data_IF_034600912997
#
_entry.id   IF_034600912997
#
_cell.length_a   1.000
_cell.length_b   1.000
_cell.length_c   1.000
_cell.angle_alpha   90.00
_cell.angle_beta   90.00
_cell.angle_gamma   90.00
#
_symmetry.space_group_name_H-M   'P 1'
#
loop_
_entity.id
_entity.type
_entity.pdbx_description
1 polymer ?
#
# COMPACT_ATOMS: atom_id res chain seq x y z
N UNK A 1 5.62 44.26 -10.48
CA UNK A 1 4.71 42.25 -10.64
C UNK A 1 5.82 41.63 -10.21
N UNK A 2 6.61 41.45 -9.41
CA UNK A 2 7.53 40.19 -9.44
C UNK A 2 7.23 39.78 -7.74
N UNK A 3 5.72 39.57 -7.35
CA UNK A 3 5.74 39.16 -5.64
C UNK A 3 4.95 38.02 -5.88
N UNK A 4 4.15 37.57 -6.66
CA UNK A 4 3.49 36.67 -6.50
C UNK A 4 3.96 35.01 -7.36
N UNK A 5 5.15 34.76 -7.63
CA UNK A 5 6.02 33.39 -7.84
C UNK A 5 6.35 32.55 -6.97
N UNK A 6 6.71 33.25 -5.81
CA UNK A 6 7.48 33.16 -4.78
C UNK A 6 6.58 32.17 -3.83
N UNK A 7 5.13 32.58 -3.62
CA UNK A 7 4.34 32.05 -2.84
C UNK A 7 4.20 30.40 -2.65
N UNK A 8 4.25 30.47 -3.86
CA UNK A 8 3.69 28.67 -4.76
C UNK A 8 5.42 27.72 -3.91
N UNK A 9 5.93 28.15 -3.77
CA UNK A 9 6.88 27.27 -2.78
C UNK A 9 6.83 27.02 -1.50
N UNK A 10 5.99 27.13 -0.91
CA UNK A 10 5.52 26.88 0.87
C UNK A 10 4.16 26.16 0.94
N UNK A 11 3.98 25.18 -0.39
CA UNK A 11 3.11 23.94 -0.28
C UNK A 11 4.23 23.06 0.47
N UNK A 12 3.56 22.87 1.84
CA UNK A 12 4.64 22.04 2.71
C UNK A 12 5.14 20.85 1.37
N UNK A 13 6.88 20.95 1.60
CA UNK A 13 7.52 19.37 1.64
C UNK A 13 6.77 18.37 1.01
N UNK A 14 6.22 18.13 0.30
CA UNK A 14 5.88 16.45 -0.44
C UNK A 14 6.21 15.45 0.46
N UNK A 15 7.62 15.58 0.93
CA UNK A 15 8.98 14.96 1.82
C UNK A 15 9.03 14.68 2.69
N UNK A 16 8.07 15.62 3.69
CA UNK A 16 8.09 15.73 4.72
C UNK A 16 7.11 14.46 5.26
N UNK A 17 7.35 13.45 5.73
CA UNK A 17 6.68 12.01 6.19
C UNK A 17 5.87 12.95 7.41
N UNK A 18 4.27 13.05 6.93
CA UNK A 18 3.48 13.47 8.43
C UNK A 18 3.91 12.35 9.39
N UNK A 19 3.59 13.01 10.70
CA UNK A 19 3.54 11.71 11.63
C UNK A 19 2.55 11.23 12.23
N UNK A 20 1.02 11.70 11.13
CA UNK A 20 -0.10 10.59 10.64
C UNK A 20 0.54 9.61 9.74
N UNK A 21 1.04 9.96 8.86
CA UNK A 21 1.25 8.85 7.89
C UNK A 21 2.38 7.97 8.94
N UNK A 22 3.60 8.03 9.16
CA UNK A 22 4.04 7.05 10.05
C UNK A 22 2.87 6.30 10.63
N UNK A 23 2.31 7.27 12.00
CA UNK A 23 1.39 6.48 12.51
C UNK A 23 0.51 5.34 12.10
N UNK A 24 -0.05 5.63 11.01
CA UNK A 24 -1.12 4.55 10.46
C UNK A 24 -0.42 3.79 9.33
N UNK A 25 0.73 4.00 9.30
CA UNK A 25 1.89 3.12 8.95
C UNK A 25 1.65 1.98 9.67
N UNK A 26 2.35 2.09 11.18
CA UNK A 26 2.72 1.12 12.08
C UNK A 26 1.76 0.27 12.39
N UNK A 27 -0.05 1.33 12.54
CA UNK A 27 -0.65 0.45 12.70
C UNK A 27 -1.06 -0.22 11.73
N UNK A 28 -1.54 -0.27 10.91
CA UNK A 28 -1.44 -0.92 9.36
C UNK A 28 -0.72 -2.25 9.34
N UNK A 29 0.81 -1.86 10.00
CA UNK A 29 1.54 -2.85 10.26
C UNK A 29 1.09 -3.92 11.57
N UNK A 30 0.70 -3.33 12.51
CA UNK A 30 0.60 -3.57 13.68
C UNK A 30 -1.26 -4.92 13.60
N UNK A 31 -1.88 -4.76 12.39
CA UNK A 31 -3.06 -5.19 12.17
C UNK A 31 -2.49 -6.77 11.52
N UNK A 32 -1.70 -6.31 10.35
CA UNK A 32 -1.06 -7.17 9.30
C UNK A 32 -0.23 -8.48 10.07
N UNK A 33 0.54 -8.23 11.30
CA UNK A 33 1.15 -8.77 12.26
C UNK A 33 0.19 -9.82 12.88
N UNK A 34 -0.76 -9.39 13.65
CA UNK A 34 -2.16 -9.73 14.15
C UNK A 34 -2.78 -10.66 13.00
N UNK A 35 -3.21 -10.23 12.28
CA UNK A 35 -3.71 -11.66 11.47
C UNK A 35 -2.64 -12.75 10.84
N UNK A 36 -1.18 -12.16 10.50
CA UNK A 36 -0.48 -13.31 10.91
C UNK A 36 -0.37 -14.31 12.16
N UNK A 37 -0.27 -13.74 13.24
CA UNK A 37 0.14 -14.76 14.38
C UNK A 37 -1.45 -15.00 15.14
N UNK A 38 -2.53 -14.79 14.32
CA UNK A 38 -3.98 -15.68 14.62
C UNK A 38 -4.10 -16.89 13.83
N UNK A 39 -4.12 -15.98 12.29
CA UNK A 39 -3.72 -17.62 11.28
C UNK A 39 -2.54 -18.57 11.62
N UNK A 40 -1.59 -18.08 12.31
CA UNK A 40 -0.79 -19.19 12.67
C UNK A 40 -1.37 -19.72 14.31
N UNK A 41 -1.96 -19.08 15.32
CA UNK A 41 -2.66 -19.98 16.04
C UNK A 41 -3.69 -20.87 15.72
N UNK A 42 -4.61 -20.84 14.80
CA UNK A 42 -6.12 -21.25 14.36
C UNK A 42 -5.50 -22.50 13.23
N UNK A 43 -4.29 -21.96 12.07
CA UNK A 43 -3.50 -23.49 11.78
C UNK A 43 -2.94 -24.63 12.57
N UNK A 44 -2.67 -24.57 13.74
CA UNK A 44 -2.20 -24.94 15.00
C UNK A 44 -3.46 -26.16 15.47
N UNK A 45 -4.06 -25.36 16.01
CA UNK A 45 -5.34 -25.64 16.63
C UNK A 45 -6.46 -26.77 15.90
N UNK A 46 -6.45 -26.62 14.11
CA UNK A 46 -7.52 -27.31 13.53
C UNK A 46 -6.97 -28.12 12.30
N UNK A 47 -7.67 -29.44 12.02
CA UNK A 47 -7.63 -30.10 11.30
C UNK A 47 -7.65 -29.75 9.54
N UNK A 48 -8.53 -28.74 9.31
CA UNK A 48 -8.98 -28.04 8.18
C UNK A 48 -7.96 -26.63 7.54
N UNK A 49 -6.97 -26.85 7.17
CA UNK A 49 -6.27 -25.24 6.96
C UNK A 49 -6.22 -24.50 5.62
N UNK A 50 -7.10 -25.10 4.92
CA UNK A 50 -7.42 -24.12 3.83
C UNK A 50 -8.77 -22.67 4.47
N UNK A 51 -8.80 -22.52 5.35
CA UNK A 51 -9.97 -21.85 6.06
C UNK A 51 -9.32 -20.62 6.72
N UNK A 52 -8.30 -20.98 6.94
CA UNK A 52 -7.70 -20.00 8.44
C UNK A 52 -7.25 -18.97 8.45
N UNK A 53 -6.86 -18.38 7.26
CA UNK A 53 -6.11 -16.98 6.91
C UNK A 53 -7.51 -16.06 6.85
N UNK A 54 -8.25 -16.77 5.65
CA UNK A 54 -9.38 -16.20 6.09
C UNK A 54 -10.50 -15.77 6.89
N UNK A 55 -10.08 -16.76 8.16
CA UNK A 55 -11.17 -15.97 9.09
C UNK A 55 -10.10 -14.46 10.09
N UNK A 56 -8.70 -15.08 9.98
CA UNK A 56 -8.38 -14.27 10.87
C UNK A 56 -8.66 -12.80 10.02
N UNK A 57 -8.20 -12.72 9.08
CA UNK A 57 -7.92 -11.47 7.68
C UNK A 57 -9.70 -11.22 8.01
N UNK A 58 -10.68 -12.02 7.93
CA UNK A 58 -12.32 -11.21 8.18
C UNK A 58 -12.18 -10.67 9.26
N UNK A 59 -11.99 -11.16 10.44
CA UNK A 59 -11.54 -10.54 12.15
C UNK A 59 -11.00 -9.06 11.74
N UNK A 60 -9.66 -9.18 11.49
CA UNK A 60 -8.86 -7.86 11.26
C UNK A 60 -9.07 -6.98 10.82
N UNK A 61 -9.64 -7.34 9.21
CA UNK A 61 -9.91 -6.59 8.34
C UNK A 61 -10.51 -5.29 8.14
N UNK A 62 -11.71 -5.07 9.29
CA UNK A 62 -12.33 -3.66 9.43
C UNK A 62 -10.92 -2.64 10.05
N UNK A 63 -10.08 -2.75 11.00
CA UNK A 63 -9.30 -2.16 11.15
C UNK A 63 -7.70 -2.31 10.40
N UNK A 64 -7.29 -2.67 9.38
CA UNK A 64 -6.51 -2.55 8.64
C UNK A 64 -7.20 -1.72 7.74
N UNK A 65 -8.29 -2.02 7.44
CA UNK A 65 -8.82 -1.10 5.86
C UNK A 65 -9.06 0.20 6.73
N UNK A 66 -9.41 0.58 7.63
CA UNK A 66 -9.53 1.87 8.53
C UNK A 66 -7.82 2.79 8.27
N UNK A 67 -6.63 1.68 8.79
CA UNK A 67 -5.51 2.57 8.65
C UNK A 67 -5.17 2.86 7.39
N UNK A 68 -5.49 1.38 6.19
CA UNK A 68 -4.53 1.58 5.01
C UNK A 68 -5.54 3.05 4.31
N UNK A 69 -6.73 3.30 4.54
CA UNK A 69 -7.95 4.42 4.07
C UNK A 69 -7.16 5.29 4.60
N UNK A 70 -7.15 5.78 6.34
CA UNK A 70 -6.86 7.08 6.87
C UNK A 70 -5.45 7.40 6.35
N UNK A 71 -4.12 6.41 5.73
CA UNK A 71 -3.30 6.42 5.48
C UNK A 71 -3.23 7.34 3.80
N UNK A 72 -3.27 6.65 3.47
CA UNK A 72 -4.54 7.28 1.35
C UNK A 72 -4.60 8.33 1.76
N UNK A 73 -5.81 8.77 2.55
CA UNK A 73 -6.38 9.85 2.50
C UNK A 73 -5.43 10.96 2.84
N UNK A 74 -4.50 10.62 4.01
CA UNK A 74 -3.42 11.55 4.24
C UNK A 74 -2.37 12.03 3.16
N UNK A 75 -2.07 11.04 1.79
CA UNK A 75 -1.10 11.33 1.00
C UNK A 75 -1.17 12.47 0.07
N UNK A 76 -0.52 13.82 0.28
CA UNK A 76 -0.40 15.44 -0.40
C UNK A 76 -0.72 14.83 -1.65
N UNK A 77 -0.28 13.65 -2.32
CA UNK A 77 -0.11 13.87 -3.81
C UNK A 77 -1.38 13.50 -4.40
N UNK A 78 -2.38 12.62 -3.73
CA UNK A 78 -3.88 12.13 -3.99
C UNK A 78 -4.58 13.18 -3.48
N UNK A 79 -4.27 13.84 -2.41
CA UNK A 79 -5.06 14.79 -2.35
C UNK A 79 -4.93 16.10 -3.04
N UNK A 80 -4.02 16.27 -4.02
CA UNK A 80 -4.09 17.22 -5.09
C UNK A 80 -5.35 16.93 -5.83
N UNK A 81 -6.16 15.75 -6.52
CA UNK A 81 -6.77 15.22 -7.53
C UNK A 81 -8.05 16.26 -6.76
N UNK A 82 -8.74 17.08 -7.53
CA UNK A 82 -9.76 17.59 -7.45
C UNK A 82 -11.17 17.54 -7.99
N UNK A 83 -11.76 16.01 -8.16
CA UNK A 83 -12.34 15.65 -9.26
C UNK A 83 -13.81 16.92 -9.16
N UNK A 84 -13.93 17.16 -10.78
CA UNK A 84 -15.00 17.83 -11.66
C UNK A 84 -15.58 17.01 -12.13
N UNK A 85 -16.13 15.61 -12.55
CA UNK A 85 -17.12 14.83 -13.02
C UNK A 85 -17.15 13.52 -12.24
N UNK A 86 -18.34 12.73 -12.30
CA UNK A 86 -18.20 11.54 -11.98
C UNK A 86 -17.48 10.78 -11.74
N UNK A 87 -17.04 10.59 -13.01
CA UNK A 87 -15.75 9.90 -13.63
C UNK A 87 -14.86 9.59 -13.25
N UNK A 88 -14.64 11.08 -12.86
CA UNK A 88 -12.68 11.59 -12.26
C UNK A 88 -13.53 11.11 -10.77
N UNK A 89 -14.06 10.92 -10.50
CA UNK A 89 -14.16 11.07 -8.62
C UNK A 89 -14.37 9.09 -8.76
N UNK A 90 -14.98 8.90 -9.77
CA UNK A 90 -14.79 7.10 -9.41
C UNK A 90 -13.47 6.52 -9.54
N UNK A 91 -12.50 7.33 -10.23
CA UNK A 91 -11.36 6.68 -10.58
C UNK A 91 -10.43 7.11 -9.59
N UNK A 92 -10.42 8.23 -9.04
CA UNK A 92 -9.65 8.78 -7.72
C UNK A 92 -9.92 7.85 -6.50
N UNK A 93 -10.87 7.18 -6.23
CA UNK A 93 -11.65 6.49 -5.20
C UNK A 93 -10.48 4.74 -6.06
N UNK A 94 -10.44 4.44 -7.20
CA UNK A 94 -9.85 3.34 -7.61
C UNK A 94 -8.21 3.39 -7.26
N UNK A 95 -8.27 4.43 -7.76
CA UNK A 95 -6.82 4.78 -7.55
C UNK A 95 -5.69 4.65 -5.88
N UNK A 96 -7.40 5.25 -4.93
CA UNK A 96 -6.74 5.22 -4.03
C UNK A 96 -7.03 3.72 -3.35
N UNK A 97 -8.01 2.71 -3.86
CA UNK A 97 -8.45 1.26 -3.57
C UNK A 97 -6.92 0.24 -3.93
N UNK A 98 -6.26 1.20 -4.94
CA UNK A 98 -4.84 0.20 -5.26
C UNK A 98 -3.77 0.81 -4.61
N UNK A 99 -3.69 1.93 -3.93
CA UNK A 99 -2.96 2.92 -3.04
C UNK A 99 -2.76 1.80 -2.14
N UNK A 100 -4.39 1.29 -1.48
CA UNK A 100 -4.49 0.62 -0.05
C UNK A 100 -3.83 -0.95 -0.27
N UNK A 101 -4.00 -1.39 -1.57
CA UNK A 101 -3.36 -2.71 -1.90
C UNK A 101 -2.20 -2.73 -1.95
N UNK A 102 -1.43 -1.76 -2.79
CA UNK A 102 -0.17 -1.66 -2.51
C UNK A 102 0.62 -1.86 -1.43
N UNK A 103 0.67 -0.89 -0.44
CA UNK A 103 0.53 -0.59 0.93
C UNK A 103 0.30 -1.99 1.44
N UNK A 104 -0.75 -2.87 1.60
CA UNK A 104 -0.97 -4.17 2.35
C UNK A 104 -0.40 -5.55 1.74
N UNK A 105 0.41 -5.02 0.25
CA UNK A 105 1.30 -6.18 -0.32
C UNK A 105 2.73 -5.91 0.62
N UNK A 106 3.42 -4.24 0.45
CA UNK A 106 4.64 -4.31 1.45
C UNK A 106 4.53 -4.48 3.15
N UNK A 107 3.04 -4.25 3.21
CA UNK A 107 3.20 -4.60 5.17
C UNK A 107 3.46 -6.35 5.02
N UNK A 108 2.70 -7.03 3.82
CA UNK A 108 2.41 -8.27 4.15
C UNK A 108 3.94 -9.04 4.05
N UNK A 109 4.86 -8.51 3.13
CA UNK A 109 6.08 -9.03 2.82
C UNK A 109 7.31 -8.59 4.01
N UNK A 110 6.39 -8.26 5.23
CA UNK A 110 7.12 -7.84 6.43
C UNK A 110 7.00 -9.50 7.65
N UNK A 111 6.10 -10.10 6.89
CA UNK A 111 5.75 -10.80 7.95
C UNK A 111 6.62 -12.56 7.46
N UNK A 112 6.81 -13.09 8.18
CA UNK A 112 7.42 -14.71 7.85
C UNK A 112 6.05 -15.33 7.02
N UNK A 113 4.81 -15.14 6.99
CA UNK A 113 4.17 -15.84 6.17
C UNK A 113 3.90 -16.30 4.18
N UNK A 114 4.81 -15.52 3.89
CA UNK A 114 5.58 -15.45 2.56
C UNK A 114 6.60 -16.90 2.62
N UNK A 115 7.40 -17.28 3.29
CA UNK A 115 7.89 -18.07 3.71
C UNK A 115 6.69 -19.51 3.82
N UNK A 116 5.65 -19.77 4.56
CA UNK A 116 4.68 -20.69 4.46
C UNK A 116 3.78 -21.11 2.96
N UNK A 117 3.73 -20.33 2.14
CA UNK A 117 3.26 -20.19 0.75
C UNK A 117 4.50 -20.92 0.00
N UNK A 118 5.69 -20.80 0.32
CA UNK A 118 6.81 -22.15 -0.74
C UNK A 118 6.88 -23.20 0.32
N UNK A 119 7.18 -23.30 1.72
CA UNK A 119 7.66 -24.29 2.47
C UNK A 119 6.09 -24.59 3.72
N UNK A 120 4.91 -25.40 2.76
CA UNK A 120 3.71 -25.42 3.39
C UNK A 120 4.25 -26.63 4.27
N UNK A 121 5.43 -27.82 3.99
CA UNK A 121 5.03 -28.53 5.18
C UNK A 121 5.79 -28.73 6.31
N UNK A 122 7.05 -27.28 5.88
CA UNK A 122 8.16 -26.99 7.22
C UNK A 122 7.11 -26.18 7.79
N UNK A 123 6.09 -25.11 7.18
CA UNK A 123 5.02 -24.53 8.32
C UNK A 123 4.09 -25.58 9.04
N UNK A 124 4.22 -26.62 8.22
CA UNK A 124 2.86 -28.01 9.24
C UNK A 124 3.56 -28.22 11.13
N UNK A 125 5.22 -28.25 10.24
CA UNK A 125 6.02 -28.64 11.58
C UNK A 125 6.56 -27.53 12.98
N UNK A 126 5.70 -25.97 12.01
CA UNK A 126 6.10 -25.40 13.17
C UNK A 126 5.11 -24.93 14.45
N UNK A 127 6.35 -25.34 15.83
CA UNK A 127 5.36 -24.97 17.25
C UNK A 127 5.06 -23.37 17.47
N UNK A 128 5.71 -22.73 17.07
CA UNK A 128 5.84 -21.28 17.51
C UNK A 128 5.25 -20.38 15.79
N UNK A 129 5.21 -19.67 15.97
CA UNK A 129 5.86 -18.40 14.49
C UNK A 129 6.98 -17.83 14.72
N UNK A 130 7.21 -17.81 13.46
CA UNK A 130 8.46 -17.02 13.13
C UNK A 130 8.56 -15.71 13.54
N UNK A 131 9.57 -14.97 14.26
CA UNK A 131 9.80 -13.58 14.38
C UNK A 131 9.66 -12.78 13.13
N UNK A 132 8.60 -11.88 13.90
CA UNK A 132 8.26 -10.92 12.66
C UNK A 132 9.86 -10.08 12.28
N UNK A 133 9.83 -9.52 11.40
CA UNK A 133 11.22 -8.73 10.62
C UNK A 133 11.15 -7.31 11.76
N UNK A 134 12.28 -6.72 12.37
CA UNK A 134 12.17 -5.70 12.73
C UNK A 134 11.23 -4.51 11.39
N UNK A 135 10.75 -3.57 11.72
CA UNK A 135 9.63 -2.86 10.66
C UNK A 135 9.97 -0.87 11.44
N UNK A 136 10.54 -0.17 10.41
CA UNK A 136 10.64 0.92 9.98
C UNK A 136 9.62 1.40 10.03
N UNK A 137 8.32 2.13 10.13
CA UNK A 137 7.55 2.63 9.74
C UNK A 137 7.52 3.99 8.72
N UNK A 138 8.62 4.42 9.15
CA UNK A 138 9.11 5.89 9.11
C UNK A 138 9.98 5.66 7.54
N UNK A 139 10.67 4.58 7.59
CA UNK A 139 11.93 4.33 6.28
C UNK A 139 10.69 4.05 5.42
N UNK A 140 9.59 2.98 5.76
CA UNK A 140 8.71 2.38 5.00
C UNK A 140 7.85 3.38 3.91
N UNK A 141 7.05 4.04 4.83
CA UNK A 141 6.45 5.41 4.73
C UNK A 141 7.32 6.78 3.91
N UNK A 142 8.16 6.83 3.92
CA UNK A 142 9.06 7.40 3.06
C UNK A 142 9.48 6.67 1.72
N UNK A 143 9.71 5.22 1.47
CA UNK A 143 9.99 4.79 0.22
C UNK A 143 8.57 4.84 -0.52
N UNK A 144 7.46 4.32 0.52
CA UNK A 144 5.91 4.31 -0.62
C UNK A 144 5.58 5.77 -1.46
N UNK A 145 6.09 6.43 -0.28
CA UNK A 145 5.55 8.26 -0.91
C UNK A 145 6.07 8.86 -2.03
N UNK A 146 7.57 7.98 -1.68
CA UNK A 146 8.70 7.91 -3.45
C UNK A 146 8.31 7.57 -4.28
N UNK A 147 8.10 6.45 -4.30
CA UNK A 147 6.96 5.57 -5.18
C UNK A 147 5.99 6.44 -6.05
N UNK A 148 5.26 6.50 -5.15
CA UNK A 148 3.82 6.89 -5.20
C UNK A 148 3.60 8.09 -6.33
N UNK A 149 4.79 8.94 -5.79
CA UNK A 149 5.20 10.50 -6.51
C UNK A 149 5.64 10.05 -8.23
N UNK A 150 6.95 9.20 -8.15
CA UNK A 150 7.51 9.22 -9.05
C UNK A 150 6.56 8.22 -10.25
N UNK A 151 5.52 7.44 -9.41
CA UNK A 151 4.41 6.84 -10.38
C UNK A 151 3.33 7.53 -11.12
N UNK A 152 2.57 8.46 -10.25
CA UNK A 152 1.83 9.54 -10.41
C UNK A 152 1.69 11.14 -10.83
N UNK A 153 2.88 11.23 -10.44
CA UNK A 153 3.48 12.68 -10.81
C UNK A 153 3.37 13.21 -12.14
N UNK A 154 3.57 11.98 -12.99
CA UNK A 154 2.89 12.99 -14.69
C UNK A 154 1.92 12.49 -15.01
N UNK A 155 1.07 11.49 -13.87
CA UNK A 155 -1.02 11.11 -14.04
C UNK A 155 -1.71 12.47 -13.03
N UNK A 156 -0.69 13.65 -12.40
CA UNK A 156 -1.40 14.62 -12.05
C UNK A 156 -1.46 15.82 -12.63
N UNK A 157 0.12 16.00 -13.43
CA UNK A 157 0.24 17.04 -14.71
C UNK A 157 -1.24 16.77 -16.23
N UNK A 158 -1.04 15.54 -16.08
CA UNK A 158 -1.96 15.45 -17.25
C UNK A 158 -3.75 15.56 -16.56
N UNK A 159 -3.88 15.67 -15.64
CA UNK A 159 -4.97 15.59 -14.48
C UNK A 159 -5.16 17.01 -14.84
N UNK A 160 -4.77 17.98 -14.36
CA UNK A 160 -4.35 19.44 -14.59
C UNK A 160 -4.58 20.05 -15.89
N UNK A 161 -4.10 19.11 -17.45
CA UNK A 161 -4.53 19.50 -18.18
C UNK A 161 -5.76 18.97 -18.70
N UNK A 162 -6.62 18.30 -18.14
CA UNK A 162 -7.98 17.80 -18.44
C UNK A 162 -7.91 16.21 -19.56
N UNK A 163 -6.71 15.71 -19.40
CA UNK A 163 -6.65 14.81 -20.04
C UNK A 163 -7.15 13.45 -19.41
N UNK A 164 -7.79 12.32 -20.01
CA UNK A 164 -8.45 11.40 -19.12
C UNK A 164 -7.67 10.10 -18.67
N UNK A 165 -7.60 10.34 -17.30
CA UNK A 165 -6.88 9.26 -16.56
C UNK A 165 -6.51 7.48 -17.04
N UNK A 166 -7.83 6.78 -17.58
CA UNK A 166 -7.71 5.90 -17.71
C UNK A 166 -6.98 5.25 -19.18
N UNK A 167 -6.52 6.15 -20.19
CA UNK A 167 -5.48 5.99 -21.12
C UNK A 167 -4.53 5.85 -20.59
N UNK A 168 -3.65 6.72 -19.30
CA UNK A 168 -2.43 6.45 -18.44
C UNK A 168 -2.20 5.17 -17.43
N UNK A 169 -3.71 4.85 -17.18
CA UNK A 169 -3.92 3.59 -16.37
C UNK A 169 -3.94 2.31 -17.43
N UNK A 170 -4.13 2.21 -18.49
CA UNK A 170 -3.83 1.43 -19.30
C UNK A 170 -2.96 1.20 -19.76
N UNK A 171 -2.21 2.66 -20.03
CA UNK A 171 -0.50 2.39 -20.12
C UNK A 171 0.13 1.76 -19.17
N UNK A 172 0.17 2.23 -17.66
CA UNK A 172 0.76 1.73 -17.07
C UNK A 172 0.57 -0.23 -16.57
N UNK A 173 -0.50 -0.46 -16.44
CA UNK A 173 -1.08 -1.68 -16.64
C UNK A 173 -0.22 -2.48 -17.85
N UNK A 174 -0.23 -1.70 -19.51
CA UNK A 174 0.31 -2.24 -20.49
C UNK A 174 2.12 -2.40 -20.14
N UNK A 175 2.23 -1.48 -19.33
CA UNK A 175 4.17 -1.41 -18.72
C UNK A 175 4.26 -2.80 -17.74
N UNK A 176 3.24 -2.96 -16.63
CA UNK A 176 3.30 -4.01 -16.03
C UNK A 176 3.15 -5.12 -16.33
N UNK A 177 2.02 -5.59 -17.90
CA UNK A 177 2.20 -6.57 -17.78
C UNK A 177 3.21 -6.97 -19.10
N UNK A 178 4.08 -5.69 -19.40
CA UNK A 178 5.31 -6.13 -20.33
C UNK A 178 6.21 -6.66 -19.63
N UNK A 179 6.47 -6.31 -17.98
CA UNK A 179 7.65 -6.18 -17.25
C UNK A 179 7.52 -7.82 -16.60
N UNK A 180 6.34 -8.53 -16.80
CA UNK A 180 6.24 -10.17 -16.33
C UNK A 180 6.83 -11.14 -16.69
N UNK A 181 7.73 -10.41 -18.26
CA UNK A 181 8.67 -11.04 -19.46
C UNK A 181 9.63 -10.54 -19.05
N UNK A 182 10.31 -9.99 -18.03
CA UNK A 182 11.29 -9.65 -17.74
C UNK A 182 12.21 -9.28 -16.27
N UNK A 183 13.23 -9.24 -15.66
CA UNK A 183 13.29 -9.75 -14.34
C UNK A 183 13.40 -8.83 -13.77
N UNK A 184 12.43 -8.47 -12.76
CA UNK A 184 11.74 -7.36 -11.64
C UNK A 184 12.89 -6.01 -11.33
N UNK A 185 12.55 -5.26 -11.29
CA UNK A 185 13.11 -3.70 -11.05
C UNK A 185 13.14 -3.63 -10.04
N UNK A 186 12.52 -4.24 -8.93
CA UNK A 186 12.61 -3.98 -7.06
C UNK A 186 13.37 -4.96 -6.92
N UNK A 187 14.93 -5.05 -7.53
CA UNK A 187 15.83 -6.37 -6.38
C UNK A 187 17.00 -5.08 -5.81
N UNK A 188 16.80 -4.45 -4.78
CA UNK A 188 17.20 -3.52 -3.59
C UNK A 188 16.60 -3.67 -2.41
#
# INVERSE_FOLDING_TARGET
>A
MICLICALLFISPLWAVSVDLVQEMQQAHASVVKIYEQDFKERYTRINQDKVFSHAMQKEAPALVKHLQAFVDHIPLLQAFQPKTPKQAQMIRALKALEMYNIFNLLRDSTPEFYCNNHMSKCKKMKFPKRVKPFDAKKHTLKFLRGTELTYAPLIEAYHQGLDFTDYLYYLQALQDKDDDSPSLFTL
#
